data_IF_101469502853
#
_entry.id   IF_101469502853
#
_cell.length_a   1.000
_cell.length_b   1.000
_cell.length_c   1.000
_cell.angle_alpha   90.00
_cell.angle_beta   90.00
_cell.angle_gamma   90.00
#
_symmetry.space_group_name_H-M   'P 1'
#
loop_
_entity.id
_entity.type
_entity.pdbx_description
1 polymer ?
#
# COMPACT_ATOMS: atom_id res chain seq x y z
N UNK A 1 5.28 2.05 13.14
CA UNK A 1 5.21 1.01 11.48
C UNK A 1 6.23 1.74 10.76
N UNK A 2 7.47 0.96 10.21
CA UNK A 2 8.02 1.65 8.65
C UNK A 2 6.92 1.38 7.84
N UNK A 3 6.75 1.89 6.66
CA UNK A 3 6.40 1.26 5.27
C UNK A 3 6.81 2.32 4.22
N UNK A 4 6.53 2.14 2.84
CA UNK A 4 7.41 3.04 1.84
C UNK A 4 6.02 2.79 0.57
N UNK A 5 6.21 4.17 0.47
CA UNK A 5 5.39 4.00 -1.27
C UNK A 5 6.24 3.84 -2.40
N UNK A 6 7.42 3.34 -2.15
CA UNK A 6 7.86 2.99 -3.57
C UNK A 6 7.33 1.13 -3.72
N UNK A 7 6.64 0.73 -4.63
CA UNK A 7 6.98 -0.36 -5.23
C UNK A 7 8.06 -1.44 -5.71
N UNK A 8 8.90 -0.66 -6.00
CA UNK A 8 9.76 -1.58 -6.10
C UNK A 8 10.77 -1.95 -4.61
N UNK A 9 10.56 -1.03 -3.77
CA UNK A 9 11.19 -1.29 -2.11
C UNK A 9 10.37 -2.34 -1.96
N UNK A 10 8.95 -2.79 -1.68
CA UNK A 10 7.63 -3.50 -1.18
C UNK A 10 8.15 -5.04 -1.77
N UNK A 11 8.15 -4.88 -3.21
CA UNK A 11 8.81 -6.07 -3.90
C UNK A 11 10.20 -6.48 -3.35
N UNK A 12 10.90 -5.94 -2.97
CA UNK A 12 11.74 -6.45 -2.38
C UNK A 12 11.41 -7.41 -1.45
N UNK A 13 10.27 -7.10 -0.16
CA UNK A 13 10.46 -7.75 1.03
C UNK A 13 8.80 -8.80 0.40
N UNK A 14 8.72 -9.17 -0.89
CA UNK A 14 7.82 -9.93 -1.16
C UNK A 14 8.33 -10.81 -0.74
N UNK A 15 9.55 -11.36 -0.83
CA UNK A 15 10.44 -13.04 -0.99
C UNK A 15 9.95 -13.74 0.35
N UNK A 16 8.94 -13.01 1.29
CA UNK A 16 8.48 -13.44 2.71
C UNK A 16 7.09 -14.27 2.36
N UNK A 17 6.51 -14.05 1.43
CA UNK A 17 4.77 -14.43 1.38
C UNK A 17 4.07 -13.53 1.54
N UNK A 18 4.71 -12.25 2.09
CA UNK A 18 3.20 -11.44 3.01
C UNK A 18 3.71 -10.27 2.71
N UNK A 19 2.83 -9.41 2.33
CA UNK A 19 2.59 -8.18 1.99
C UNK A 19 2.12 -7.31 2.70
N UNK A 20 1.88 -6.12 3.21
CA UNK A 20 0.94 -5.41 3.98
C UNK A 20 0.56 -4.27 2.97
N UNK A 21 -0.81 -3.50 2.68
CA UNK A 21 -0.92 -2.23 1.84
C UNK A 21 -1.55 -1.60 3.03
N UNK A 22 -1.29 -0.34 3.04
CA UNK A 22 -1.36 0.37 3.93
C UNK A 22 -2.26 1.84 3.34
N UNK A 23 -3.81 1.60 3.12
CA UNK A 23 -4.65 2.90 2.97
C UNK A 23 -4.20 4.29 3.42
N UNK A 24 -4.62 5.44 3.12
CA UNK A 24 -5.34 6.38 3.68
C UNK A 24 -6.02 6.24 4.41
N UNK A 25 -6.18 6.98 6.26
CA UNK A 25 -6.69 6.91 6.76
C UNK A 25 -7.06 7.88 7.96
N UNK A 26 -7.67 8.24 8.80
CA UNK A 26 -7.90 9.15 9.92
C UNK A 26 -6.62 9.10 10.36
N UNK A 27 -5.40 8.60 10.84
CA UNK A 27 -4.25 8.83 11.01
C UNK A 27 -3.02 8.53 9.82
N UNK A 28 -2.40 9.76 9.64
CA UNK A 28 -1.69 9.91 8.32
C UNK A 28 -0.02 9.61 8.88
N UNK A 29 0.79 8.78 8.23
CA UNK A 29 2.17 8.79 8.84
C UNK A 29 2.70 9.76 8.25
N UNK A 30 4.03 9.92 8.45
CA UNK A 30 4.76 10.94 8.74
C UNK A 30 5.90 10.67 7.42
N UNK A 31 6.20 11.24 6.12
CA UNK A 31 7.26 11.58 5.26
C UNK A 31 8.29 11.37 6.07
N UNK A 32 9.43 10.78 5.86
CA UNK A 32 10.91 10.96 6.68
C UNK A 32 12.09 11.56 5.96
N UNK A 33 11.62 11.46 4.21
CA UNK A 33 12.36 12.03 3.55
C UNK A 33 13.37 13.29 3.92
N UNK A 34 14.60 13.08 3.69
CA UNK A 34 16.09 14.13 4.23
C UNK A 34 16.08 13.95 5.52
N UNK A 35 15.88 13.30 6.38
CA UNK A 35 15.74 12.84 8.12
C UNK A 35 16.20 11.41 8.12
N UNK A 36 15.89 10.62 7.16
CA UNK A 36 16.21 9.29 7.18
C UNK A 36 17.60 8.98 6.37
N UNK A 37 18.36 7.72 6.91
CA UNK A 37 19.60 7.28 6.25
C UNK A 37 19.36 7.16 4.65
N UNK A 38 18.02 6.65 4.89
CA UNK A 38 17.69 5.90 3.05
C UNK A 38 16.27 6.88 2.32
N UNK A 39 16.90 7.81 2.07
CA UNK A 39 15.57 9.16 1.85
C UNK A 39 15.79 8.29 0.40
N UNK A 40 16.21 7.53 -0.32
CA UNK A 40 15.88 6.52 -1.87
C UNK A 40 14.43 5.35 -1.56
N UNK A 41 13.97 5.40 -0.45
CA UNK A 41 13.31 4.02 0.60
C UNK A 41 11.94 4.97 0.29
N UNK A 42 11.93 5.97 0.48
CA UNK A 42 10.27 6.96 0.03
C UNK A 42 9.58 6.37 1.37
N UNK A 43 10.13 6.74 2.21
CA UNK A 43 9.78 6.06 3.83
C UNK A 43 8.69 6.64 4.46
N UNK A 44 8.00 6.33 4.54
CA UNK A 44 6.77 6.47 5.71
C UNK A 44 6.29 5.96 7.03
N UNK A 45 6.57 6.72 8.00
CA UNK A 45 6.42 6.26 9.28
C UNK A 45 4.96 6.43 10.49
N UNK A 46 4.58 5.10 10.47
CA UNK A 46 3.04 5.26 11.54
C UNK A 46 3.93 5.40 12.94
N UNK A 47 3.24 6.35 14.02
CA UNK A 47 3.71 6.68 15.19
C UNK A 47 3.61 5.11 15.84
N UNK A 48 3.92 5.03 17.06
CA UNK A 48 3.72 3.71 17.80
C UNK A 48 2.42 3.82 18.23
N UNK A 49 2.05 2.57 18.71
CA UNK A 49 0.67 2.63 19.13
C UNK A 49 -0.38 2.96 18.01
N UNK A 50 0.21 3.27 17.05
CA UNK A 50 -1.13 3.38 15.78
C UNK A 50 -2.23 2.32 15.61
N UNK A 51 -3.33 2.06 15.79
CA UNK A 51 -4.30 1.12 15.70
C UNK A 51 -4.65 1.06 14.11
N UNK A 52 -4.73 -0.19 13.27
CA UNK A 52 -5.00 -0.27 12.22
C UNK A 52 -6.46 -1.26 11.89
N UNK A 53 -7.14 -1.20 11.56
CA UNK A 53 -8.00 -2.12 10.55
C UNK A 53 -7.87 -3.06 9.85
N UNK A 54 -7.87 -4.49 9.29
CA UNK A 54 -8.22 -5.08 8.42
C UNK A 54 -9.18 -4.70 7.78
N UNK A 55 -9.17 -4.30 6.38
CA UNK A 55 -10.48 -3.81 5.49
C UNK A 55 -10.53 -4.96 4.83
N UNK A 56 -9.50 -5.67 4.19
CA UNK A 56 -9.71 -6.60 2.99
C UNK A 56 -8.64 -7.53 3.09
N UNK A 57 -8.07 -8.76 2.46
CA UNK A 57 -7.10 -9.28 2.00
C UNK A 57 -7.21 -10.43 0.91
N UNK A 58 -6.01 -10.52 0.26
CA UNK A 58 -6.15 -11.04 -1.62
C UNK A 58 -4.97 -11.75 -1.32
N UNK A 59 -4.98 -13.02 -1.96
CA UNK A 59 -3.75 -14.04 -2.96
C UNK A 59 -3.18 -13.63 -3.74
N UNK A 60 -2.11 -12.74 -4.39
CA UNK A 60 -1.48 -12.08 -5.24
C UNK A 60 -0.74 -13.55 -5.74
N UNK A 61 -1.32 -14.36 -7.04
CA UNK A 61 -0.58 -15.61 -7.55
C UNK A 61 0.13 -14.84 -8.77
N UNK A 62 1.57 -15.54 -8.80
CA UNK A 62 2.64 -15.36 -9.57
C UNK A 62 3.33 -16.82 -10.31
N UNK A 63 2.37 -16.98 -11.55
CA UNK A 63 2.63 -17.96 -11.82
C UNK A 63 3.67 -17.82 -13.02
N UNK A 64 4.74 -18.72 -13.56
CA UNK A 64 5.46 -18.59 -14.83
C UNK A 64 4.69 -19.28 -15.83
N UNK A 65 4.65 -18.14 -16.50
CA UNK A 65 3.59 -18.14 -17.81
C UNK A 65 4.66 -18.06 -19.29
N UNK A 66 4.08 -18.13 -20.59
CA UNK A 66 4.18 -17.37 -21.88
C UNK A 66 3.33 -16.82 -22.58
N UNK A 67 4.27 -15.58 -23.04
CA UNK A 67 3.38 -14.60 -23.86
C UNK A 67 2.10 -14.86 -24.51
N UNK A 68 0.85 -14.41 -24.82
CA UNK A 68 -0.19 -14.98 -26.20
C UNK A 68 0.16 -15.22 -26.85
N UNK A 69 1.34 -14.55 -27.71
CA UNK A 69 1.99 -14.67 -29.00
C UNK A 69 3.02 -15.71 -28.90
N UNK A 70 3.59 -16.56 -27.73
CA UNK A 70 4.16 -18.14 -27.87
C UNK A 70 3.19 -19.00 -27.45
N UNK A 71 2.18 -19.35 -28.55
CA UNK A 71 1.38 -19.86 -28.31
C UNK A 71 1.57 -21.60 -29.45
N UNK A 72 3.47 -21.52 -29.68
CA UNK A 72 3.91 -22.79 -30.07
C UNK A 72 4.89 -24.06 -29.31
N UNK A 73 5.13 -24.51 -29.38
CA UNK A 73 6.43 -25.62 -28.89
C UNK A 73 7.73 -24.86 -29.08
N UNK A 74 7.61 -24.27 -30.35
CA UNK A 74 8.56 -24.33 -30.91
C UNK A 74 9.17 -22.82 -30.84
N UNK A 75 8.52 -21.42 -30.69
CA UNK A 75 8.03 -20.44 -29.90
C UNK A 75 8.77 -20.38 -28.43
N UNK A 76 7.84 -21.23 -27.42
CA UNK A 76 7.85 -21.30 -25.94
C UNK A 76 9.38 -21.99 -26.16
N UNK A 77 10.19 -23.29 -26.71
CA UNK A 77 11.47 -23.59 -26.67
C UNK A 77 12.37 -21.91 -26.56
N UNK A 78 12.36 -21.37 -27.83
CA UNK A 78 13.26 -20.02 -28.47
C UNK A 78 13.06 -19.29 -26.70
N UNK A 79 11.54 -18.89 -26.53
CA UNK A 79 11.29 -17.94 -25.30
C UNK A 79 11.97 -18.37 -24.62
N UNK A 80 12.27 -19.98 -23.98
CA UNK A 80 13.36 -20.37 -22.44
C UNK A 80 14.62 -19.88 -22.70
N UNK A 81 14.74 -20.24 -24.01
CA UNK A 81 16.61 -20.06 -24.32
C UNK A 81 16.56 -18.81 -24.34
N UNK A 82 16.27 -17.73 -24.95
CA UNK A 82 16.33 -16.27 -24.64
C UNK A 82 16.03 -15.42 -23.08
N UNK A 83 15.24 -16.03 -22.55
CA UNK A 83 14.93 -16.34 -20.67
C UNK A 83 15.88 -16.64 -20.28
N UNK A 84 16.78 -17.76 -20.81
CA UNK A 84 17.67 -18.74 -19.78
C UNK A 84 19.09 -17.77 -20.04
N UNK A 85 19.39 -17.15 -21.45
CA UNK A 85 20.35 -16.35 -21.47
C UNK A 85 20.45 -14.75 -21.15
N UNK A 86 19.42 -14.51 -20.62
CA UNK A 86 19.00 -13.19 -20.34
C UNK A 86 18.95 -12.44 -21.03
N UNK A 87 18.62 -12.38 -22.02
CA UNK A 87 18.16 -11.82 -23.23
C UNK A 87 16.35 -11.21 -23.32
N UNK A 88 15.82 -11.81 -22.43
CA UNK A 88 14.32 -11.68 -22.07
C UNK A 88 14.00 -11.43 -21.05
N UNK A 89 12.77 -11.01 -20.47
CA UNK A 89 12.35 -11.11 -18.82
C UNK A 89 11.87 -12.36 -18.85
N UNK A 90 11.80 -12.98 -17.66
CA UNK A 90 10.63 -14.32 -17.27
C UNK A 90 9.25 -13.62 -17.80
N UNK A 91 8.40 -14.48 -17.90
CA UNK A 91 6.76 -13.88 -18.54
C UNK A 91 6.09 -14.46 -17.66
N UNK A 92 5.46 -13.51 -16.24
CA UNK A 92 4.54 -13.75 -15.56
C UNK A 92 3.17 -13.65 -15.92
N UNK A 93 2.32 -14.95 -15.32
CA UNK A 93 1.06 -14.20 -15.14
C UNK A 93 0.47 -14.21 -13.94
N UNK A 94 0.29 -12.97 -13.64
CA UNK A 94 -0.36 -12.23 -12.58
C UNK A 94 -2.02 -12.45 -12.35
N UNK A 95 -2.23 -13.03 -11.03
CA UNK A 95 -3.95 -13.18 -10.47
C UNK A 95 -3.72 -12.72 -9.06
N UNK A 96 -5.04 -12.09 -8.50
CA UNK A 96 -5.08 -11.43 -7.49
C UNK A 96 -6.37 -12.38 -7.30
N UNK A 97 -7.05 -13.19 -6.41
CA UNK A 97 -8.01 -13.51 -5.59
C UNK A 97 -8.39 -13.22 -3.95
N UNK A 98 -9.39 -13.28 -3.89
CA UNK A 98 -10.12 -13.23 -2.22
C UNK A 98 -9.76 -14.67 -1.65
N UNK A 99 -9.71 -14.62 -0.72
CA UNK A 99 -9.56 -15.70 0.59
C UNK A 99 -10.68 -16.57 -0.25
N UNK A 100 -10.52 -18.04 -0.39
CA UNK A 100 -11.28 -19.15 -0.97
C UNK A 100 -11.78 -18.69 -2.28
N UNK A 101 -11.43 -17.98 -3.11
CA UNK A 101 -11.68 -18.01 -5.12
C UNK A 101 -10.60 -18.37 -5.28
N UNK A 102 -10.61 -19.87 -5.78
CA UNK A 102 -10.21 -20.47 -6.87
C UNK A 102 -9.87 -20.38 -8.34
N UNK A 103 -10.91 -19.71 -8.77
CA UNK A 103 -10.95 -19.26 -10.01
C UNK A 103 -11.93 -17.81 -10.52
N UNK A 104 -10.48 -17.38 -11.39
CA UNK A 104 -10.63 -15.97 -11.79
C UNK A 104 -10.15 -15.22 -11.37
N UNK A 105 -9.81 -13.91 -11.55
CA UNK A 105 -9.09 -12.70 -10.47
C UNK A 105 -10.31 -11.63 -10.12
N UNK A 106 -9.93 -11.32 -9.06
CA UNK A 106 -10.57 -10.55 -8.45
C UNK A 106 -10.55 -8.77 -8.74
N UNK A 107 -11.24 -8.17 -9.42
CA UNK A 107 -11.10 -7.12 -9.90
C UNK A 107 -11.14 -5.97 -8.83
N UNK A 108 -11.30 -5.85 -8.04
CA UNK A 108 -10.93 -5.17 -6.60
C UNK A 108 -9.68 -4.67 -6.15
N UNK A 109 -9.47 -6.54 -5.71
CA UNK A 109 -7.89 -6.65 -5.69
C UNK A 109 -6.38 -5.97 -6.86
N UNK A 110 -7.03 -6.49 -8.07
CA UNK A 110 -6.35 -5.61 -9.03
C UNK A 110 -5.90 -4.57 -9.35
N UNK A 111 -7.56 -3.67 -8.91
CA UNK A 111 -7.29 -2.67 -8.77
C UNK A 111 -6.49 -1.78 -7.68
N UNK A 112 -6.53 -2.48 -6.79
CA UNK A 112 -5.79 -1.85 -5.48
C UNK A 112 -4.34 -2.16 -5.08
N UNK A 113 -3.73 -3.40 -5.94
CA UNK A 113 -2.48 -3.84 -6.51
C UNK A 113 -1.74 -2.92 -7.85
N UNK A 114 -2.66 -2.42 -8.58
CA UNK A 114 -2.19 -2.36 -9.85
C UNK A 114 -0.83 -1.66 -10.35
N UNK A 115 -0.01 -0.68 -9.59
CA UNK A 115 1.51 0.36 -9.65
C UNK A 115 2.16 -1.33 -9.04
N UNK A 116 1.86 -2.47 -7.94
CA UNK A 116 2.83 -3.55 -7.81
C UNK A 116 2.56 -4.28 -8.90
N UNK A 117 1.51 -4.61 -9.57
CA UNK A 117 1.45 -5.60 -10.66
C UNK A 117 1.95 -5.12 -11.63
N UNK A 118 2.02 -3.74 -12.47
CA UNK A 118 2.75 -3.17 -13.35
C UNK A 118 4.37 -3.48 -13.02
N UNK A 119 4.53 -3.61 -11.57
CA UNK A 119 6.12 -3.17 -11.60
C UNK A 119 7.06 -5.13 -11.33
N UNK A 120 5.80 -5.79 -10.78
CA UNK A 120 5.80 -7.05 -11.62
C UNK A 120 5.84 -7.54 -12.61
N UNK A 121 5.09 -6.84 -13.84
CA UNK A 121 5.19 -7.80 -15.17
C UNK A 121 6.58 -7.30 -16.02
N UNK A 122 7.20 -5.71 -15.47
CA UNK A 122 8.09 -5.40 -16.14
C UNK A 122 9.06 -5.30 -15.60
N UNK A 123 9.81 -5.80 -14.30
CA UNK A 123 10.70 -6.01 -13.34
C UNK A 123 11.29 -8.10 -13.11
N UNK A 124 12.19 -8.13 -12.81
CA UNK A 124 12.61 -9.24 -12.33
C UNK A 124 11.56 -9.97 -11.18
N UNK A 125 11.11 -11.06 -11.00
CA UNK A 125 10.58 -11.39 -10.18
C UNK A 125 11.04 -13.26 -9.62
N UNK A 126 12.60 -12.80 -9.40
CA UNK A 126 13.42 -13.92 -9.26
C UNK A 126 13.17 -13.97 -7.77
N UNK A 127 13.18 -14.91 -7.00
CA UNK A 127 13.05 -15.32 -5.52
C UNK A 127 12.15 -14.74 -5.03
N UNK A 128 11.05 -14.10 -6.10
CA UNK A 128 9.37 -14.09 -4.70
C UNK A 128 8.67 -15.38 -4.98
N UNK A 129 8.41 -15.58 -3.91
CA UNK A 129 7.30 -17.13 -3.97
C UNK A 129 5.65 -16.36 -4.62
N UNK A 130 5.63 -17.67 -4.85
CA UNK A 130 4.08 -18.00 -6.56
C UNK A 130 3.08 -17.29 -6.05
N UNK A 131 2.81 -17.77 -4.01
CA UNK A 131 1.36 -16.97 -3.68
C UNK A 131 1.99 -16.08 -2.47
N UNK A 132 1.48 -14.83 -2.66
CA UNK A 132 2.11 -13.65 -1.67
C UNK A 132 0.59 -13.40 -0.94
N UNK A 133 0.37 -13.28 0.19
CA UNK A 133 -0.66 -13.19 0.92
C UNK A 133 -0.82 -11.87 1.31
N UNK A 134 -1.86 -10.88 0.59
CA UNK A 134 -2.12 -9.57 1.21
C UNK A 134 -2.88 -9.10 2.11
N UNK A 135 -2.84 -8.13 2.88
CA UNK A 135 -3.33 -7.40 3.93
C UNK A 135 -3.30 -5.69 3.41
N UNK A 136 -4.59 -5.60 3.62
CA UNK A 136 -4.76 -4.29 3.37
C UNK A 136 -5.68 -3.09 4.21
N UNK A 137 -4.91 -2.69 5.25
CA UNK A 137 -5.20 -1.91 6.50
C UNK A 137 -5.63 -0.66 6.21
N UNK A 138 -5.85 0.08 7.30
CA UNK A 138 -6.36 1.24 7.19
C UNK A 138 -5.92 2.19 8.80
N UNK A 139 -5.19 3.19 8.56
CA UNK A 139 -5.06 3.48 9.89
C UNK A 139 -6.26 4.17 10.68
N UNK A 140 -6.32 4.20 11.70
CA UNK A 140 -7.74 4.56 12.84
C UNK A 140 -6.93 5.22 13.89
N UNK A 141 -7.73 6.95 14.49
CA UNK A 141 -7.16 7.46 15.56
C UNK A 141 -7.42 6.43 16.62
N UNK A 142 -6.32 6.86 17.52
CA UNK A 142 -6.50 6.36 18.92
C UNK A 142 -7.51 6.64 19.92
N UNK A 143 -8.51 5.93 19.95
CA UNK A 143 -9.59 6.13 21.28
C UNK A 143 -8.83 7.29 22.79
N UNK A 144 -7.67 7.77 22.37
CA UNK A 144 -6.86 8.57 23.36
C UNK A 144 -7.00 10.41 22.47
N UNK A 145 -7.30 10.14 21.28
CA UNK A 145 -7.33 11.29 20.38
C UNK A 145 -8.80 11.93 20.22
N UNK A 146 -9.71 10.99 21.08
CA UNK A 146 -11.10 11.11 20.77
C UNK A 146 -11.61 12.24 22.05
N UNK A 147 -10.73 12.20 22.70
CA UNK A 147 -10.61 12.59 24.24
C UNK A 147 -9.99 14.19 24.21
N UNK A 148 -9.13 14.01 23.48
CA UNK A 148 -7.98 15.62 23.11
C UNK A 148 -9.46 16.33 21.79
N UNK A 149 -10.37 15.95 21.55
CA UNK A 149 -11.03 17.05 20.55
C UNK A 149 -12.12 17.45 21.32
N UNK A 150 -12.75 16.23 22.15
CA UNK A 150 -13.63 17.45 23.02
C UNK A 150 -13.08 18.51 24.29
N UNK A 151 -11.85 18.33 24.22
CA UNK A 151 -11.81 19.13 25.62
C UNK A 151 -11.44 20.34 24.78
N UNK A 152 -11.24 20.76 23.56
CA UNK A 152 -11.09 22.10 22.85
C UNK A 152 -11.84 22.86 22.65
N UNK A 153 -12.70 22.10 22.97
CA UNK A 153 -14.22 23.05 22.86
C UNK A 153 -15.11 22.80 24.18
N UNK A 154 -14.31 22.79 25.02
CA UNK A 154 -14.47 23.07 26.32
C UNK A 154 -14.05 24.40 26.70
N UNK A 155 -14.14 25.21 26.18
CA UNK A 155 -12.98 27.07 26.48
C UNK A 155 -13.42 27.09 27.95
N UNK A 156 -13.21 27.06 29.06
CA UNK A 156 -13.06 27.46 29.84
C UNK A 156 -14.13 29.00 30.11
N UNK A 157 -15.44 29.80 30.93
CA UNK A 157 -15.05 31.16 30.44
C UNK A 157 -14.56 31.67 31.78
N UNK A 158 -14.01 32.38 30.90
CA UNK A 158 -12.36 33.42 32.15
C UNK A 158 -13.84 34.29 32.53
N UNK A 159 -13.97 34.63 34.56
CA UNK A 159 -14.96 35.39 34.70
C UNK A 159 -13.47 36.85 35.04
N UNK A 160 -14.35 37.75 33.93
CA UNK A 160 -13.52 38.75 34.11
C UNK A 160 -14.18 39.64 33.07
N UNK A 161 -14.37 39.72 31.65
CA UNK A 161 -14.42 40.66 30.53
C UNK A 161 -15.47 41.39 30.13
N UNK A 162 -15.25 41.99 30.51
CA UNK A 162 -16.65 43.26 30.23
C UNK A 162 -16.69 43.52 28.90
N UNK A 163 -18.02 42.96 28.25
CA UNK A 163 -18.35 43.36 27.34
C UNK A 163 -18.14 44.66 27.04
N UNK A 164 -17.46 45.24 25.39
CA UNK A 164 -18.26 46.58 24.77
C UNK A 164 -18.72 46.73 24.37
N UNK A 165 -19.56 47.66 25.29
CA UNK A 165 -20.85 48.16 24.38
C UNK A 165 -20.79 49.09 23.08
N UNK A 166 -21.41 48.53 22.01
CA UNK A 166 -21.67 48.83 20.86
C UNK A 166 -22.66 50.29 20.77
N UNK A 167 -22.04 51.39 20.57
CA UNK A 167 -22.38 52.20 19.89
C UNK A 167 -22.80 52.75 18.69
N UNK A 168 -24.10 52.32 18.69
CA UNK A 168 -25.06 52.75 17.77
C UNK A 168 -25.10 54.04 17.07
N UNK A 169 -24.62 54.32 16.20
CA UNK A 169 -24.80 56.04 15.52
C UNK A 169 -25.65 55.61 14.26
N UNK A 170 -26.44 56.65 14.47
CA UNK A 170 -27.63 56.71 13.12
C UNK A 170 -27.53 57.73 12.40
N UNK A 171 -27.51 57.82 11.63
CA UNK A 171 -27.85 58.62 10.77
C UNK A 171 -29.19 58.67 9.70
#
# INVERSE_FOLDING_TARGET
>A
MSTTYDPAVAKSYMAKGALIVVKPGEVSGSLVEGISNAPGEKEVLFPEGTPFSVEKNYVLHLEKGYPPEVNTKMKQRSFDFEVARGTKPPYVNIRVTAPGQTDGSDPEGECELASLIEQLKTGSVEGLESETKVVVLRPKASKEDEVSAEEADAVLPIPGAKKPQAQMIAR
#
